data_IF_587450917633
#
_entry.id   IF_587450917633
#
_cell.length_a   1.000
_cell.length_b   1.000
_cell.length_c   1.000
_cell.angle_alpha   90.00
_cell.angle_beta   90.00
_cell.angle_gamma   90.00
#
_symmetry.space_group_name_H-M   'P 1'
#
loop_
_entity.id
_entity.type
_entity.pdbx_description
1 polymer ?
#
# COMPACT_ATOMS: atom_id res chain seq x y z
N UNK A 1 10.08 -5.35 23.13
CA UNK A 1 8.93 -5.02 22.12
C UNK A 1 9.94 -5.85 21.17
N UNK A 2 9.08 -7.01 19.68
CA UNK A 2 10.40 -7.47 18.96
C UNK A 2 8.81 -6.74 17.73
N UNK A 3 8.42 -5.31 17.63
CA UNK A 3 7.85 -5.21 16.40
C UNK A 3 8.61 -4.97 15.30
N UNK A 4 9.48 -4.42 15.41
CA UNK A 4 10.40 -4.04 14.53
C UNK A 4 11.14 -5.24 13.89
N UNK A 5 11.31 -5.89 14.29
CA UNK A 5 12.38 -7.38 13.83
C UNK A 5 10.73 -8.42 13.18
N UNK A 6 9.47 -7.97 13.20
CA UNK A 6 8.55 -9.27 12.69
C UNK A 6 8.46 -8.50 11.21
N UNK A 7 7.98 -6.95 11.42
CA UNK A 7 8.16 -6.29 10.42
C UNK A 7 9.38 -6.76 9.52
N UNK A 8 10.17 -6.33 9.57
CA UNK A 8 11.74 -6.50 8.93
C UNK A 8 11.52 -8.11 8.45
N UNK A 9 11.40 -9.08 9.83
CA UNK A 9 11.79 -10.18 8.96
C UNK A 9 10.42 -10.40 7.74
N UNK A 10 9.17 -10.06 7.77
CA UNK A 10 8.47 -10.57 6.59
C UNK A 10 8.73 -9.64 5.66
N UNK A 11 9.20 -8.67 5.40
CA UNK A 11 9.73 -7.73 4.48
C UNK A 11 10.78 -8.13 3.50
N UNK A 12 11.66 -8.89 4.38
CA UNK A 12 13.17 -9.89 3.87
C UNK A 12 12.54 -10.93 3.52
N UNK A 13 11.34 -11.67 3.56
CA UNK A 13 11.20 -13.13 2.99
C UNK A 13 10.36 -12.48 1.81
N UNK A 14 9.96 -11.49 1.29
CA UNK A 14 8.70 -11.49 0.23
C UNK A 14 9.25 -10.51 -0.56
N UNK A 15 10.03 -9.96 0.48
CA UNK A 15 11.06 -8.73 -1.16
C UNK A 15 12.15 -9.17 -1.91
N UNK A 16 11.88 -9.27 -3.24
CA UNK A 16 12.67 -9.83 -3.94
C UNK A 16 14.22 -8.65 -3.93
N UNK A 17 15.06 -9.33 -4.35
CA UNK A 17 16.51 -8.40 -4.67
C UNK A 17 16.30 -8.01 -5.80
N UNK A 18 17.16 -6.97 -5.86
CA UNK A 18 17.77 -5.59 -4.66
C UNK A 18 16.10 -5.49 -4.05
N UNK A 19 16.77 -4.95 -2.51
CA UNK A 19 15.36 -4.77 -1.39
C UNK A 19 14.55 -3.93 -1.98
N UNK A 20 13.25 -3.80 -1.86
CA UNK A 20 12.44 -2.42 -2.23
C UNK A 20 12.19 -1.74 -1.32
N UNK A 21 12.40 -0.55 -1.21
CA UNK A 21 12.10 0.27 -0.11
C UNK A 21 10.58 0.46 0.42
N UNK A 22 10.29 0.62 1.44
CA UNK A 22 9.49 1.04 2.23
C UNK A 22 9.13 2.30 2.42
N UNK A 23 7.85 2.61 1.54
CA UNK A 23 7.58 3.72 1.51
C UNK A 23 6.39 4.14 2.90
N UNK A 24 7.03 4.80 4.29
CA UNK A 24 5.90 5.15 4.96
C UNK A 24 6.34 6.36 5.83
N UNK A 25 5.37 7.17 6.34
CA UNK A 25 5.96 8.03 7.02
C UNK A 25 6.49 8.08 8.29
N UNK A 26 6.11 7.01 9.12
CA UNK A 26 6.70 6.87 10.14
C UNK A 26 6.31 5.31 10.73
N UNK A 27 7.32 4.52 11.34
CA UNK A 27 6.88 3.83 12.32
C UNK A 27 7.16 3.06 13.28
N UNK A 28 7.13 4.39 14.24
CA UNK A 28 7.74 4.99 15.16
C UNK A 28 6.39 4.14 16.44
N UNK A 29 6.36 3.17 17.38
CA UNK A 29 5.10 2.76 17.98
C UNK A 29 4.06 2.35 17.68
N UNK A 30 4.81 1.04 16.07
CA UNK A 30 4.26 0.02 15.49
C UNK A 30 4.68 -1.18 15.40
N UNK A 31 3.66 -2.01 16.74
CA UNK A 31 3.80 -3.50 16.98
C UNK A 31 3.13 -4.06 15.97
N UNK A 32 2.54 -3.56 15.19
CA UNK A 32 1.78 -5.00 14.17
C UNK A 32 1.89 -4.44 12.77
N UNK A 33 1.69 -4.96 12.03
CA UNK A 33 1.42 -4.92 10.64
C UNK A 33 0.12 -5.69 9.81
N UNK A 34 -0.43 -5.04 8.81
CA UNK A 34 -1.09 -5.84 7.88
C UNK A 34 -0.57 -5.88 6.78
N UNK A 35 -0.31 -6.81 5.41
CA UNK A 35 0.20 -6.30 4.38
C UNK A 35 -1.34 -7.13 3.52
N UNK A 36 -1.22 -6.17 2.11
CA UNK A 36 -2.02 -6.65 1.32
C UNK A 36 -1.62 -6.42 0.23
N UNK A 37 -1.59 -7.21 -0.65
CA UNK A 37 -1.18 -7.17 -1.58
C UNK A 37 -2.01 -7.03 -2.76
N UNK A 38 -1.14 -5.70 -3.70
CA UNK A 38 -2.35 -4.78 -4.68
C UNK A 38 -1.92 -5.21 -6.35
N UNK A 39 -2.98 -5.81 -6.84
CA UNK A 39 -2.14 -5.91 -8.41
C UNK A 39 -3.68 -5.54 -9.02
N UNK A 40 -3.58 -4.15 -9.81
CA UNK A 40 -4.74 -3.70 -10.67
C UNK A 40 -6.30 -3.85 -9.69
N UNK A 41 -6.30 -3.61 -8.89
CA UNK A 41 -7.17 -3.11 -7.82
C UNK A 41 -7.77 -2.06 -7.03
N UNK A 42 -7.18 -0.72 -7.48
CA UNK A 42 -7.06 0.60 -7.19
C UNK A 42 -8.89 0.41 -6.43
N UNK A 43 -9.87 0.12 -7.15
CA UNK A 43 -11.22 0.70 -6.31
C UNK A 43 -11.08 0.06 -5.06
N UNK A 44 -11.35 -1.49 -5.68
CA UNK A 44 -10.89 -2.45 -4.14
C UNK A 44 -10.11 -2.23 -2.92
N UNK A 45 -9.15 -1.54 -3.28
CA UNK A 45 -8.05 -1.31 -2.66
C UNK A 45 -8.43 -0.29 -1.23
N UNK A 46 -8.41 0.89 -2.13
CA UNK A 46 -9.18 2.22 -1.18
C UNK A 46 -10.68 2.09 -0.42
N UNK A 47 -11.06 0.87 -1.23
CA UNK A 47 -12.66 0.59 -0.21
C UNK A 47 -11.92 -0.12 0.84
N UNK A 48 -11.01 -1.17 0.89
CA UNK A 48 -10.32 -2.24 2.07
C UNK A 48 -9.56 -1.04 2.73
N UNK A 49 -9.03 -0.02 2.55
CA UNK A 49 -8.18 0.76 3.48
C UNK A 49 -9.38 1.78 4.07
N UNK A 50 -10.23 2.03 3.22
CA UNK A 50 -11.61 2.86 4.30
C UNK A 50 -12.27 2.22 5.38
N UNK A 51 -12.42 1.43 5.34
CA UNK A 51 -13.15 0.33 6.19
C UNK A 51 -11.62 0.04 7.21
N UNK A 52 -11.07 -0.26 7.01
CA UNK A 52 -9.93 -0.76 7.94
C UNK A 52 -9.80 0.85 8.82
N UNK A 53 -9.97 2.01 8.26
CA UNK A 53 -9.88 3.41 8.57
C UNK A 53 -10.92 3.58 9.65
N UNK A 54 -11.80 2.78 9.66
CA UNK A 54 -13.07 3.00 10.91
C UNK A 54 -12.70 2.05 11.83
N UNK A 55 -11.35 1.56 12.09
CA UNK A 55 -10.88 0.87 13.90
C UNK A 55 -10.33 2.02 14.52
N UNK A 56 -10.92 1.41 15.67
CA UNK A 56 -10.56 2.91 16.51
C UNK A 56 -8.99 3.23 16.86
N UNK A 57 -9.02 4.28 16.81
CA UNK A 57 -7.15 4.86 16.42
C UNK A 57 -6.26 4.49 17.26
N UNK A 58 -6.88 4.27 18.19
CA UNK A 58 -5.71 3.38 19.61
C UNK A 58 -5.29 1.85 18.96
N UNK A 59 -6.04 1.52 17.84
CA UNK A 59 -5.37 0.31 17.39
C UNK A 59 -4.73 0.42 16.29
N UNK A 60 -5.52 1.40 15.83
CA UNK A 60 -4.46 2.45 14.01
C UNK A 60 -3.23 2.69 13.97
N UNK A 61 -3.11 2.92 15.57
CA UNK A 61 -1.78 3.79 15.78
C UNK A 61 -0.49 2.99 15.85
N UNK A 62 -1.07 2.04 16.46
CA UNK A 62 0.31 0.38 16.35
C UNK A 62 0.11 -0.26 15.14
N UNK A 63 -0.56 -0.33 14.20
CA UNK A 63 -1.32 -0.99 12.98
C UNK A 63 -0.47 -0.05 11.72
N UNK A 64 0.68 -0.76 11.47
CA UNK A 64 1.24 -0.39 10.00
C UNK A 64 0.65 -0.99 8.75
N UNK A 65 -0.29 -0.69 7.94
CA UNK A 65 -0.58 -0.97 6.87
C UNK A 65 -0.02 -1.20 5.22
N UNK A 66 0.68 -2.08 4.98
CA UNK A 66 1.75 -2.11 4.25
C UNK A 66 0.91 -2.52 2.99
N UNK A 67 0.83 -1.58 2.14
CA UNK A 67 0.20 -2.24 0.31
C UNK A 67 1.11 -2.42 -0.50
N UNK A 68 1.55 -3.53 -0.83
CA UNK A 68 2.37 -4.24 -1.65
C UNK A 68 1.67 -4.07 -3.23
N UNK A 69 2.39 -3.28 -4.31
CA UNK A 69 1.47 -2.94 -5.68
C UNK A 69 2.56 -3.94 -6.39
N UNK A 70 2.06 -4.62 -7.25
CA UNK A 70 2.80 -5.74 -8.06
C UNK A 70 2.01 -5.85 -9.19
N UNK A 71 2.95 -6.01 -10.58
CA UNK A 71 2.23 -6.54 -11.89
C UNK A 71 2.92 -7.95 -12.28
N UNK A 72 2.06 -8.65 -13.00
CA UNK A 72 2.87 -9.48 -12.91
C UNK A 72 3.49 -9.88 -14.40
N UNK A 73 4.61 -10.73 -14.84
CA UNK A 73 5.26 -10.28 -15.56
C UNK A 73 5.01 -10.18 -17.11
N UNK A 74 5.63 -8.77 -18.42
CA UNK A 74 5.06 -9.78 -19.27
C UNK A 74 5.31 -11.01 -19.98
N UNK A 75 4.42 -11.50 -20.85
CA UNK A 75 3.08 -10.85 -21.48
C UNK A 75 1.94 -11.16 -20.49
N UNK A 76 2.29 -11.22 -19.41
CA UNK A 76 1.15 -11.13 -18.52
C UNK A 76 0.06 -10.11 -17.95
N UNK A 77 1.35 -8.88 -17.69
CA UNK A 77 0.59 -8.04 -17.43
C UNK A 77 -0.11 -7.21 -18.36
N UNK A 78 -1.37 -6.70 -18.34
CA UNK A 78 -1.96 -5.75 -19.68
C UNK A 78 -1.25 -4.39 -19.35
N UNK A 79 -1.35 -3.63 -20.30
CA UNK A 79 -1.14 -1.66 -20.42
C UNK A 79 -1.87 -1.65 -19.50
N UNK A 80 -3.15 -1.71 -19.15
CA UNK A 80 -4.32 -1.20 -18.15
C UNK A 80 -4.04 -1.59 -17.11
N UNK A 81 -3.84 -3.05 -16.45
CA UNK A 81 -3.06 -3.25 -14.99
C UNK A 81 -2.16 -2.58 -14.49
N UNK A 82 -0.83 -2.42 -15.40
CA UNK A 82 0.28 -1.36 -15.29
C UNK A 82 -0.22 -0.49 -15.34
N UNK A 83 -1.04 0.28 -15.64
CA UNK A 83 -2.00 1.56 -15.65
C UNK A 83 -2.38 2.45 -13.78
N UNK A 84 -3.22 1.10 -13.83
CA UNK A 84 -3.56 1.01 -12.79
C UNK A 84 -3.25 0.79 -11.63
N UNK A 85 -2.18 0.18 -11.54
CA UNK A 85 -0.50 -0.03 -10.38
C UNK A 85 -0.23 1.58 -9.98
N UNK A 86 0.26 2.02 -11.44
CA UNK A 86 0.80 3.86 -11.14
C UNK A 86 -0.15 4.51 -10.68
N UNK A 87 -1.71 4.25 -10.83
CA UNK A 87 -2.70 5.36 -9.94
C UNK A 87 -2.36 4.50 -8.79
N UNK A 88 -2.78 3.27 -8.43
CA UNK A 88 -2.57 2.97 -7.03
C UNK A 88 -1.14 3.60 -5.70
N UNK A 89 -0.30 3.11 -6.91
CA UNK A 89 0.87 4.03 -6.56
C UNK A 89 1.13 5.29 -5.82
N UNK A 90 0.71 6.62 -6.69
CA UNK A 90 0.83 7.57 -6.73
C UNK A 90 -0.36 8.43 -5.70
N UNK A 91 -1.48 7.73 -5.41
CA UNK A 91 -2.41 7.60 -4.41
C UNK A 91 -1.91 7.36 -3.11
N UNK A 92 -1.46 6.16 -2.96
CA UNK A 92 -0.86 5.75 -1.87
C UNK A 92 0.50 7.11 -1.39
N UNK A 93 1.04 7.37 -2.13
CA UNK A 93 1.86 8.07 -1.82
C UNK A 93 1.61 9.68 -1.23
N UNK A 94 0.55 10.25 -1.94
CA UNK A 94 -0.21 11.36 -1.85
C UNK A 94 -1.00 10.84 -0.06
N UNK A 95 -1.26 10.03 0.17
CA UNK A 95 -2.17 9.79 1.59
C UNK A 95 -0.90 9.13 2.71
N UNK A 96 -0.02 8.74 2.28
CA UNK A 96 1.45 8.19 2.82
C UNK A 96 1.77 10.11 3.48
N UNK A 97 2.34 10.73 2.49
CA UNK A 97 2.55 12.57 3.08
C UNK A 97 1.03 13.41 3.36
N UNK A 98 0.00 12.76 3.93
CA UNK A 98 -0.89 13.17 4.34
C UNK A 98 -1.80 14.29 3.86
N UNK A 99 -1.87 13.72 2.27
CA UNK A 99 -2.48 14.50 1.24
C UNK A 99 -3.63 13.78 0.76
N UNK A 100 -4.95 14.62 0.51
CA UNK A 100 -6.06 14.03 0.09
C UNK A 100 -5.97 13.85 -1.39
N UNK A 101 -6.26 13.09 -2.27
CA UNK A 101 -5.86 12.70 -3.62
C UNK A 101 -7.03 13.32 -4.48
N UNK A 102 -6.20 14.06 -5.52
CA UNK A 102 -7.44 15.02 -6.10
C UNK A 102 -8.05 14.33 -7.41
N UNK A 103 -7.22 12.90 -8.18
CA UNK A 103 -7.25 12.53 -9.13
C UNK A 103 -7.92 11.24 -8.71
N UNK A 104 -8.96 10.71 -8.98
CA UNK A 104 -10.09 9.43 -8.58
C UNK A 104 -10.57 8.71 -10.46
N UNK A 105 -9.75 7.64 -10.46
CA UNK A 105 -10.44 7.18 -11.29
C UNK A 105 -12.36 6.96 -11.26
N UNK A 106 -12.57 6.41 -12.28
CA UNK A 106 -14.33 6.03 -12.36
C UNK A 106 -14.41 5.19 -11.16
N UNK A 107 -13.75 4.33 -10.73
CA UNK A 107 -14.11 2.83 -10.02
C UNK A 107 -13.77 3.80 -8.72
N UNK A 108 -13.31 4.63 -8.49
CA UNK A 108 -12.48 5.11 -6.80
C UNK A 108 -13.73 6.23 -6.66
N UNK A 109 -14.11 5.43 -5.26
CA UNK A 109 -14.82 6.74 -4.29
C UNK A 109 -14.03 8.05 -3.46
N UNK A 110 -14.07 9.61 -3.65
CA UNK A 110 -13.72 10.15 -3.12
C UNK A 110 -13.99 10.13 -1.76
N UNK A 111 -14.63 10.42 -1.38
CA UNK A 111 -15.16 9.52 0.22
C UNK A 111 -14.65 8.34 0.94
N UNK A 112 -14.08 8.20 0.04
CA UNK A 112 -13.37 6.53 0.70
C UNK A 112 -11.94 6.84 0.92
N UNK A 113 -10.95 7.98 -0.38
CA UNK A 113 -9.96 8.72 0.19
C UNK A 113 -9.75 9.50 0.89
N UNK A 114 -11.06 10.14 1.25
CA UNK A 114 -10.64 11.32 2.64
C UNK A 114 -11.43 10.63 3.33
N UNK A 115 -12.04 9.88 3.84
CA UNK A 115 -12.09 8.90 5.08
C UNK A 115 -10.60 8.41 5.40
N UNK A 116 -9.96 7.56 4.54
CA UNK A 116 -8.48 7.05 4.76
C UNK A 116 -7.42 8.74 5.21
N UNK A 117 -7.56 9.12 4.30
CA UNK A 117 -6.53 10.79 4.51
C UNK A 117 -7.41 11.61 6.04
N UNK A 118 -8.31 11.27 6.30
CA UNK A 118 -8.90 12.00 7.81
C UNK A 118 -8.86 10.78 8.92
N UNK A 119 -8.03 9.61 8.98
CA UNK A 119 -8.09 8.55 9.71
C UNK A 119 -6.82 8.52 10.29
N UNK A 120 -6.77 8.07 11.60
CA UNK A 120 -5.77 7.69 12.19
C UNK A 120 -4.70 6.60 11.20
N UNK A 121 -5.05 6.14 10.60
CA UNK A 121 -4.55 5.09 9.66
C UNK A 121 -2.90 5.19 9.28
N UNK A 122 -2.17 4.17 9.97
CA UNK A 122 -0.27 4.41 9.08
C UNK A 122 -0.19 3.46 8.05
N UNK A 123 -0.63 4.58 6.89
CA UNK A 123 -0.33 3.37 6.05
C UNK A 123 1.40 3.31 5.13
N UNK A 124 1.78 2.30 4.45
CA UNK A 124 3.21 1.98 3.78
C UNK A 124 2.63 1.57 2.57
N UNK A 125 3.80 1.56 1.70
CA UNK A 125 3.79 0.87 0.50
C UNK A 125 5.26 0.51 0.24
N UNK A 126 4.93 -0.72 -0.85
CA UNK A 126 6.29 -1.37 -1.66
C UNK A 126 5.76 -1.11 -3.25
N UNK A 127 6.68 -0.83 -3.91
CA UNK A 127 6.23 -0.92 -5.37
C UNK A 127 7.18 -1.94 -5.76
N UNK A 128 5.94 -2.84 -6.30
CA UNK A 128 6.98 -3.88 -6.95
C UNK A 128 6.88 -4.45 -8.40
N UNK A 129 6.11 -2.44 -8.82
CA UNK A 129 5.19 -3.15 -10.44
C UNK A 129 5.88 -1.68 -11.29
N UNK A 130 6.76 -1.14 -10.77
CA UNK A 130 7.66 -0.29 -11.55
C UNK A 130 8.55 -1.57 -12.55
N UNK A 131 8.98 -0.91 -13.51
CA UNK A 131 10.03 -2.21 -14.11
C UNK A 131 11.03 -2.80 -13.58
N UNK A 132 12.02 -2.00 -13.11
CA UNK A 132 13.14 -2.52 -12.42
C UNK A 132 12.90 -2.90 -10.70
N UNK A 133 11.46 -2.80 -11.07
CA UNK A 133 11.00 -3.52 -8.98
C UNK A 133 9.76 -4.24 -9.09
N UNK A 134 9.66 -5.22 -10.57
CA UNK A 134 8.54 -6.48 -10.60
C UNK A 134 9.58 -7.56 -10.46
N UNK A 135 7.99 -8.08 -9.64
CA UNK A 135 8.10 -9.47 -8.54
C UNK A 135 8.68 -10.76 -9.77
N UNK A 136 9.52 -11.51 -9.88
CA UNK A 136 9.31 -12.65 -10.66
C UNK A 136 8.43 -13.35 -10.50
N UNK A 137 8.42 -13.71 -11.55
CA UNK A 137 6.88 -15.71 -11.58
C UNK A 137 7.69 -16.46 -10.69
N UNK A 138 7.19 -17.37 -10.06
CA UNK A 138 7.61 -18.17 -9.43
C UNK A 138 6.88 -19.74 -10.07
#
# INVERSE_FOLDING_TARGET
MNRPRDIEKYLKKYAVSPMRPLLAASVTGVDQAVVIPALAESSSLFRTLACIAAIPPSELRRTLVVCVVNNPRPPLASEEEIRDNQVTLNILKELIVGRTPSVTGPAMRKGDLERVAGSSLRLGCIDASSADAEIPDR
#
